data_IF_362962975235
#
_entry.id   IF_362962975235
#
_cell.length_a   1.000
_cell.length_b   1.000
_cell.length_c   1.000
_cell.angle_alpha   90.00
_cell.angle_beta   90.00
_cell.angle_gamma   90.00
#
_symmetry.space_group_name_H-M   'P 1'
#
loop_
_entity.id
_entity.type
_entity.pdbx_description
1 polymer ?
#
# COMPACT_ATOMS: atom_id res chain seq x y z
N UNK A 1 1.03 10.50 -3.20
CA UNK A 1 2.81 10.33 -3.42
C UNK A 1 3.26 10.38 -2.68
N UNK A 2 2.53 10.29 -1.04
CA UNK A 2 3.60 10.07 0.28
C UNK A 2 4.06 8.69 0.30
N UNK A 3 3.27 7.77 0.48
CA UNK A 3 3.36 6.31 0.42
C UNK A 3 4.43 5.53 -0.81
N UNK A 4 4.50 5.88 -2.28
CA UNK A 4 5.89 5.46 -3.09
C UNK A 4 7.23 5.88 -2.46
N UNK A 5 7.06 7.01 -1.99
CA UNK A 5 8.39 7.33 -1.69
C UNK A 5 8.69 6.78 -0.18
N UNK A 6 7.67 6.36 0.34
CA UNK A 6 7.93 5.31 1.47
C UNK A 6 8.61 4.18 1.26
N UNK A 7 7.72 3.44 0.47
CA UNK A 7 7.95 2.25 0.04
C UNK A 7 9.26 1.98 -0.52
N UNK A 8 9.58 3.31 -1.79
CA UNK A 8 11.09 3.18 -2.43
C UNK A 8 11.85 3.15 -1.04
N UNK A 9 11.96 4.35 -0.17
CA UNK A 9 12.72 4.34 0.92
C UNK A 9 13.28 2.74 1.40
N UNK A 10 11.80 1.90 1.97
CA UNK A 10 12.26 1.42 3.29
C UNK A 10 11.93 0.34 2.53
N UNK A 11 11.89 -0.22 0.98
CA UNK A 11 12.39 -1.37 0.50
C UNK A 11 13.61 -1.38 -0.44
N UNK A 12 14.17 -0.21 -0.32
CA UNK A 12 15.59 0.41 -1.09
C UNK A 12 15.19 -0.11 -2.78
N UNK A 13 14.03 0.55 -3.17
CA UNK A 13 13.51 0.28 -4.42
C UNK A 13 14.01 1.20 -5.48
N UNK A 14 15.12 1.30 -5.22
CA UNK A 14 16.72 2.29 -6.94
C UNK A 14 16.23 1.98 -7.80
N UNK A 15 15.28 2.25 -8.81
CA UNK A 15 14.67 2.64 -9.95
C UNK A 15 12.96 2.62 -9.73
N UNK A 16 12.28 2.62 -9.08
CA UNK A 16 10.57 3.01 -9.45
C UNK A 16 10.49 4.30 -9.67
N UNK A 17 9.89 4.53 -10.66
CA UNK A 17 9.53 5.53 -10.84
C UNK A 17 8.24 6.24 -10.38
N UNK A 18 8.16 7.67 -9.54
CA UNK A 18 7.24 7.66 -8.99
C UNK A 18 6.32 8.21 -9.70
N UNK A 19 6.45 8.84 -10.52
CA UNK A 19 5.83 9.51 -11.77
C UNK A 19 4.74 8.74 -12.05
N UNK A 20 4.71 7.22 -12.24
CA UNK A 20 3.99 5.82 -12.27
C UNK A 20 2.85 5.91 -11.19
N UNK A 21 3.02 6.32 -10.22
CA UNK A 21 2.03 6.19 -8.95
C UNK A 21 1.75 7.73 -8.82
N UNK A 22 1.75 8.51 -9.47
CA UNK A 22 0.78 10.03 -9.67
C UNK A 22 -0.49 9.98 -9.73
N UNK A 23 -1.18 9.23 -8.78
CA UNK A 23 -2.81 9.43 -8.67
C UNK A 23 -3.15 9.25 -7.62
N UNK A 24 -4.81 9.03 -7.14
CA UNK A 24 -5.41 8.96 -6.03
C UNK A 24 -5.02 8.05 -5.32
N UNK A 25 -5.07 7.82 -3.75
CA UNK A 25 -4.59 6.32 -3.15
C UNK A 25 -5.99 5.61 -3.84
N UNK A 26 -7.34 6.27 -3.91
CA UNK A 26 -8.31 5.45 -4.14
C UNK A 26 -8.20 4.25 -5.46
N UNK A 27 -7.67 5.24 -6.20
CA UNK A 27 -7.29 4.53 -8.05
C UNK A 27 -6.25 3.53 -7.92
N UNK A 28 -5.42 3.86 -6.89
CA UNK A 28 -3.93 3.29 -6.63
C UNK A 28 -4.65 1.58 -5.93
N UNK A 29 -5.74 1.73 -4.99
CA UNK A 29 -6.26 1.07 -3.81
C UNK A 29 -7.19 -0.05 -5.42
N UNK A 30 -7.63 0.66 -6.52
CA UNK A 30 -8.38 0.36 -7.19
C UNK A 30 -7.79 -0.60 -8.77
N UNK A 31 -6.48 -0.15 -8.41
CA UNK A 31 -6.20 -1.00 -9.92
C UNK A 31 -5.65 -2.54 -9.47
N UNK A 32 -5.73 -3.30 -10.81
CA UNK A 32 -5.63 -4.81 -10.45
C UNK A 32 -4.42 -4.92 -10.50
N UNK A 33 -3.75 -6.35 -10.19
CA UNK A 33 -2.55 -6.89 -9.72
C UNK A 33 -1.69 -6.78 -11.45
N UNK A 34 -1.96 -6.71 -12.69
CA UNK A 34 -1.66 -7.17 -13.58
C UNK A 34 -1.33 -5.07 -14.11
N UNK A 35 -2.32 -4.22 -13.99
CA UNK A 35 -2.30 -3.03 -14.65
C UNK A 35 -0.99 -2.33 -13.57
N UNK A 36 -0.83 -2.75 -12.10
CA UNK A 36 0.20 -2.01 -11.40
C UNK A 36 1.44 -2.77 -12.02
N UNK A 37 1.38 -3.93 -12.05
CA UNK A 37 3.12 -4.63 -12.55
C UNK A 37 3.66 -3.99 -13.99
N UNK A 38 2.52 -3.71 -14.52
CA UNK A 38 2.57 -2.91 -15.83
C UNK A 38 3.27 -1.59 -15.68
N UNK A 39 3.29 -0.57 -14.32
CA UNK A 39 3.44 0.70 -14.33
C UNK A 39 4.75 0.23 -13.13
N UNK A 40 5.59 -1.16 -12.65
CA UNK A 40 6.77 -0.94 -11.76
C UNK A 40 7.74 -1.81 -13.00
N UNK A 41 9.15 -1.48 -12.51
CA UNK A 41 9.66 -2.39 -12.81
C UNK A 41 9.47 -3.82 -12.06
N UNK A 42 10.11 -5.33 -12.61
CA UNK A 42 9.69 -6.45 -12.56
C UNK A 42 10.59 -6.90 -10.97
N UNK A 43 10.03 -7.60 -10.60
CA UNK A 43 10.52 -7.69 -9.01
C UNK A 43 9.72 -6.97 -7.83
N UNK A 44 9.59 -5.43 -8.18
CA UNK A 44 9.66 -4.79 -7.57
C UNK A 44 8.26 -4.36 -7.69
N UNK A 45 7.68 -4.58 -8.87
CA UNK A 45 6.44 -4.28 -8.82
C UNK A 45 5.62 -5.30 -7.72
N UNK A 46 5.89 -6.69 -7.29
CA UNK A 46 5.90 -7.58 -6.47
C UNK A 46 5.63 -6.76 -4.85
N UNK A 47 6.61 -6.82 -4.82
CA UNK A 47 6.94 -6.43 -3.45
C UNK A 47 6.10 -5.36 -3.03
N UNK A 48 5.63 -4.18 -3.90
CA UNK A 48 4.67 -3.14 -4.26
C UNK A 48 3.49 -3.17 -3.65
N UNK A 49 3.30 -4.32 -4.48
CA UNK A 49 1.96 -4.73 -4.88
C UNK A 49 1.37 -6.04 -3.23
N UNK A 50 2.43 -6.19 -2.95
CA UNK A 50 1.84 -7.19 -1.94
C UNK A 50 1.57 -6.36 -0.90
N UNK A 51 2.32 -5.32 -0.76
CA UNK A 51 2.18 -4.07 0.47
C UNK A 51 1.19 -3.30 0.47
N UNK A 52 0.43 -3.33 -1.01
CA UNK A 52 -0.82 -2.90 -0.89
C UNK A 52 -1.98 -3.35 -0.94
N UNK A 53 -1.79 -4.86 -1.10
CA UNK A 53 -3.01 -5.65 -0.72
C UNK A 53 -3.01 -5.77 0.83
N UNK A 54 -1.86 -5.88 1.40
CA UNK A 54 -1.95 -5.82 3.01
C UNK A 54 -2.69 -4.53 3.39
N UNK A 55 -2.40 -3.26 3.17
CA UNK A 55 -2.96 -1.89 3.25
C UNK A 55 -4.65 -2.21 3.15
N UNK A 56 -5.05 -2.97 2.16
CA UNK A 56 -6.48 -3.40 1.35
C UNK A 56 -7.02 -4.22 2.62
N UNK A 57 -6.21 -5.18 2.43
CA UNK A 57 -6.78 -6.05 3.87
C UNK A 57 -7.38 -5.64 4.91
N UNK A 58 -6.42 -4.66 5.64
CA UNK A 58 -6.20 -3.38 6.95
C UNK A 58 -7.19 -2.97 6.47
N UNK A 59 -7.45 -2.03 5.65
CA UNK A 59 -8.63 -0.95 5.71
C UNK A 59 -10.04 -1.92 5.36
N UNK A 60 -10.23 -3.08 4.90
CA UNK A 60 -11.58 -3.69 5.07
C UNK A 60 -12.06 -3.93 6.03
N UNK A 61 -11.04 -4.54 7.11
CA UNK A 61 -11.68 -4.88 8.47
C UNK A 61 -11.72 -4.29 9.18
N UNK A 62 -13.23 -4.18 9.55
CA UNK A 62 -13.61 -2.98 10.76
C UNK A 62 -12.58 -3.59 11.70
N UNK A 63 -11.82 -2.57 12.42
CA UNK A 63 -10.91 -2.99 13.89
C UNK A 63 -12.14 -2.46 14.47
N UNK A 64 -13.13 -3.65 14.89
CA UNK A 64 -13.90 -4.42 16.39
C UNK A 64 -12.59 -4.62 17.20
N UNK A 65 -11.48 -4.11 17.74
CA UNK A 65 -10.62 -3.95 18.78
C UNK A 65 -9.75 -3.26 19.10
N UNK A 66 -9.85 -2.45 20.15
CA UNK A 66 -9.28 -2.11 21.18
C UNK A 66 -10.36 -0.78 21.87
N UNK A 67 -11.18 -1.31 22.53
CA UNK A 67 -11.25 -0.68 23.67
C UNK A 67 -11.99 -1.54 24.84
N UNK A 68 -10.76 -1.77 25.04
CA UNK A 68 -10.73 -2.43 26.81
C UNK A 68 -10.06 -1.32 27.38
N UNK A 69 -10.97 -0.97 27.96
CA UNK A 69 -10.83 0.25 29.25
C UNK A 69 -11.52 0.18 30.31
N UNK A 70 -11.13 -1.04 30.99
CA UNK A 70 -11.06 -1.31 32.17
C UNK A 70 -12.18 -0.46 33.17
N UNK A 71 -13.41 -0.46 33.75
CA UNK A 71 -13.81 -0.88 35.49
C UNK A 71 -13.13 0.72 35.89
N UNK A 72 -14.31 1.70 36.52
CA UNK A 72 -14.91 1.81 38.21
C UNK A 72 -15.69 3.12 37.75
N UNK A 73 -16.81 2.47 38.60
CA UNK A 73 -17.63 3.53 39.93
C UNK A 73 -19.04 2.71 39.88
#
# INVERSE_FOLDING_TARGET
VAWVLWAIKEFSLEGVSVGNFRMAGRELCSLSKLEFLGRAPPFMGDILWEHIDMLRKECTCPTTSQTLTSSSA
#
